data_IF_368817104291
#
_entry.id   IF_368817104291
#
_cell.length_a   1.000
_cell.length_b   1.000
_cell.length_c   1.000
_cell.angle_alpha   90.00
_cell.angle_beta   90.00
_cell.angle_gamma   90.00
#
_symmetry.space_group_name_H-M   'P 1'
#
loop_
_entity.id
_entity.type
_entity.pdbx_description
1 polymer ?
#
# COMPACT_ATOMS: atom_id res chain seq x y z
N UNK A 1 17.48 -3.78 -3.53
CA UNK A 1 16.00 -4.17 -3.85
C UNK A 1 15.40 -3.65 -5.03
N UNK A 2 14.79 -3.62 -6.19
CA UNK A 2 13.71 -3.16 -7.16
C UNK A 2 12.47 -4.00 -7.03
N UNK A 3 11.58 -2.71 -7.34
CA UNK A 3 9.92 -2.95 -7.04
C UNK A 3 9.65 -2.04 -8.66
N UNK A 4 8.86 -2.99 -9.54
CA UNK A 4 8.31 -2.20 -10.88
C UNK A 4 7.14 -2.36 -11.09
N UNK A 5 6.47 -1.98 -11.60
CA UNK A 5 5.22 -1.85 -11.76
C UNK A 5 4.86 -1.42 -13.38
N UNK A 6 4.19 -1.66 -14.24
CA UNK A 6 3.40 -0.87 -15.05
C UNK A 6 2.23 -0.36 -15.01
N UNK A 7 2.34 1.02 -15.50
CA UNK A 7 0.78 1.65 -15.32
C UNK A 7 0.39 1.67 -16.56
N UNK A 8 -0.39 1.91 -17.17
CA UNK A 8 -1.23 2.08 -18.50
C UNK A 8 -1.42 3.30 -18.60
N UNK A 9 -0.68 4.58 -18.35
CA UNK A 9 -0.90 6.25 -18.00
C UNK A 9 0.61 6.70 -18.81
N UNK A 10 0.35 8.25 -19.13
CA UNK A 10 1.62 8.49 -19.84
C UNK A 10 2.50 9.07 -18.83
N UNK A 11 3.91 8.73 -18.97
CA UNK A 11 4.70 9.58 -18.03
C UNK A 11 4.72 10.56 -17.43
N UNK A 12 3.86 11.75 -18.02
CA UNK A 12 3.48 13.01 -17.28
C UNK A 12 2.45 12.72 -16.25
N UNK A 13 1.74 11.76 -16.49
CA UNK A 13 -0.25 11.57 -15.26
C UNK A 13 0.96 10.59 -14.74
N UNK A 14 1.87 9.53 -14.29
CA UNK A 14 2.27 9.20 -13.75
C UNK A 14 3.13 9.57 -12.57
N UNK A 15 4.38 10.75 -13.10
CA UNK A 15 5.05 11.62 -12.85
C UNK A 15 4.51 12.62 -11.86
N UNK A 16 3.19 13.02 -12.82
CA UNK A 16 2.71 14.03 -11.56
C UNK A 16 1.72 13.36 -10.46
N UNK A 17 1.55 11.77 -10.30
CA UNK A 17 0.70 11.09 -9.18
C UNK A 17 2.01 11.05 -8.09
N UNK A 18 3.41 11.30 -8.13
CA UNK A 18 4.26 10.69 -7.66
C UNK A 18 5.34 12.25 -6.35
N UNK A 19 4.08 13.78 -7.31
CA UNK A 19 5.02 14.75 -6.60
C UNK A 19 3.48 15.99 -6.57
N UNK A 20 2.24 15.24 -6.80
CA UNK A 20 0.97 16.40 -6.13
C UNK A 20 0.61 15.96 -4.87
N UNK A 21 0.49 16.47 -3.89
CA UNK A 21 0.18 16.11 -2.80
C UNK A 21 -0.80 15.64 -2.59
N UNK A 22 -1.88 16.17 -3.66
CA UNK A 22 -3.38 15.36 -3.51
C UNK A 22 -3.25 13.97 -3.92
N UNK A 23 -2.80 14.36 -5.13
CA UNK A 23 -2.84 13.15 -5.82
C UNK A 23 -1.75 11.53 -5.09
N UNK A 24 -0.85 11.79 -4.44
CA UNK A 24 -0.21 11.23 -3.76
C UNK A 24 -1.07 10.41 -2.28
N UNK A 25 -1.85 11.72 -2.00
CA UNK A 25 -3.01 11.34 -0.73
C UNK A 25 -3.69 9.92 -1.68
N UNK A 26 -4.13 10.03 -2.57
CA UNK A 26 -5.33 9.31 -3.47
C UNK A 26 -4.49 7.47 -3.53
N UNK A 27 -2.80 7.25 -3.05
CA UNK A 27 -2.69 6.12 -3.17
C UNK A 27 -1.39 5.65 -2.21
N UNK A 28 -0.76 6.62 -1.44
CA UNK A 28 0.13 6.35 -0.14
C UNK A 28 -0.33 5.83 1.34
N UNK A 29 -0.26 5.13 1.58
CA UNK A 29 -0.66 4.94 3.12
C UNK A 29 -1.60 4.81 3.36
N UNK A 30 -2.16 5.44 4.55
CA UNK A 30 -3.72 4.96 4.91
C UNK A 30 -3.99 5.97 5.79
N UNK A 31 -5.90 6.48 6.00
CA UNK A 31 -6.01 7.69 6.87
C UNK A 31 -5.90 7.53 8.18
N UNK A 32 -5.58 8.14 9.17
CA UNK A 32 -5.75 8.19 10.74
C UNK A 32 -5.44 9.61 10.87
N UNK A 33 -6.27 9.92 12.48
CA UNK A 33 -5.82 11.04 13.04
C UNK A 33 -4.48 11.70 12.93
N UNK A 34 -4.74 13.00 12.09
CA UNK A 34 -3.36 14.02 11.98
C UNK A 34 -2.03 13.70 11.11
N UNK A 35 -1.71 12.00 10.79
CA UNK A 35 -0.81 11.95 10.19
C UNK A 35 -0.56 11.52 8.71
N UNK A 36 -1.34 11.39 8.01
CA UNK A 36 -1.11 10.81 6.75
C UNK A 36 -0.62 11.85 6.15
N UNK A 37 -0.98 13.28 5.85
CA UNK A 37 -0.53 14.23 5.73
C UNK A 37 0.86 15.22 6.01
N UNK A 38 1.23 14.57 7.36
CA UNK A 38 2.30 14.78 7.86
C UNK A 38 3.27 13.92 7.38
N UNK A 39 3.34 12.33 6.89
CA UNK A 39 4.07 11.40 6.32
C UNK A 39 4.64 11.91 5.24
N UNK A 40 3.41 12.18 4.53
CA UNK A 40 3.44 12.65 3.02
C UNK A 40 4.73 13.49 2.56
N UNK A 41 4.44 14.86 3.76
CA UNK A 41 5.46 15.59 3.72
C UNK A 41 6.83 15.26 4.12
N UNK A 42 6.70 14.36 4.79
CA UNK A 42 8.26 13.86 5.34
C UNK A 42 8.77 12.97 4.19
N UNK A 43 8.13 11.96 3.46
CA UNK A 43 8.62 11.15 2.50
C UNK A 43 9.05 11.90 1.47
N UNK A 44 7.94 12.92 0.89
CA UNK A 44 7.95 12.94 -0.94
C UNK A 44 8.36 14.63 -0.87
N UNK A 45 8.23 15.40 0.56
CA UNK A 45 8.56 17.10 0.00
C UNK A 45 9.93 17.35 0.88
N UNK A 46 10.30 17.02 2.17
CA UNK A 46 11.09 17.36 3.04
C UNK A 46 12.81 17.05 2.84
N UNK A 47 13.11 15.82 2.05
CA UNK A 47 14.51 15.68 1.91
C UNK A 47 14.09 15.33 0.21
N UNK A 48 13.36 15.43 -0.63
CA UNK A 48 13.09 14.68 -1.85
C UNK A 48 13.73 15.77 -3.06
N UNK A 49 14.81 14.60 -3.67
CA UNK A 49 15.29 15.59 -4.92
C UNK A 49 14.60 14.81 -6.04
N UNK A 50 14.64 15.61 -6.78
CA UNK A 50 14.10 15.57 -8.59
C UNK A 50 15.59 15.56 -9.43
N UNK A 51 15.09 14.39 -10.31
CA UNK A 51 16.03 14.65 -11.54
C UNK A 51 14.91 14.64 -12.79
N UNK A 52 14.95 14.72 -13.67
CA UNK A 52 13.77 14.62 -14.95
C UNK A 52 12.80 13.61 -14.07
N UNK A 53 12.47 12.69 -14.18
CA UNK A 53 11.93 11.38 -13.97
C UNK A 53 12.20 10.64 -12.98
N UNK A 54 13.17 10.93 -12.25
CA UNK A 54 13.27 10.47 -11.15
C UNK A 54 13.63 11.16 -9.93
N UNK A 55 12.59 10.28 -8.88
CA UNK A 55 12.56 11.26 -7.47
C UNK A 55 13.45 10.40 -6.47
N UNK A 56 14.42 10.78 -5.76
CA UNK A 56 15.05 10.41 -5.10
C UNK A 56 14.86 10.84 -3.29
N UNK A 57 14.12 9.89 -2.55
CA UNK A 57 13.96 10.66 -1.19
C UNK A 57 14.54 10.49 -0.16
N UNK A 58 14.62 11.12 1.07
CA UNK A 58 15.48 11.51 1.75
C UNK A 58 15.70 10.13 2.60
N UNK A 59 15.41 9.01 2.64
CA UNK A 59 15.83 7.91 3.30
C UNK A 59 16.60 7.18 2.39
N UNK A 60 16.87 7.83 0.75
CA UNK A 60 18.20 7.31 -0.23
C UNK A 60 16.96 6.29 -1.10
N UNK A 61 15.89 5.78 -1.14
CA UNK A 61 14.75 5.09 -1.91
C UNK A 61 14.55 5.80 -3.07
N UNK A 62 14.64 5.27 -4.40
CA UNK A 62 14.62 6.06 -5.83
C UNK A 62 13.41 5.64 -6.76
N UNK A 63 12.41 5.98 -7.12
CA UNK A 63 11.29 6.32 -7.95
C UNK A 63 12.00 6.68 -9.03
N UNK A 64 11.95 5.90 -10.36
CA UNK A 64 12.25 6.40 -11.75
C UNK A 64 10.61 6.49 -12.62
N UNK A 65 10.55 6.88 -13.52
CA UNK A 65 9.62 6.68 -14.36
C UNK A 65 9.69 6.86 -15.77
N UNK A 66 9.65 5.67 -16.49
CA UNK A 66 10.20 5.28 -18.26
C UNK A 66 9.09 5.24 -18.68
N UNK A 67 8.92 5.92 -20.14
CA UNK A 67 8.29 5.49 -20.98
C UNK A 67 8.29 3.84 -21.57
N UNK A 68 7.37 3.22 -21.65
CA UNK A 68 7.40 1.67 -21.99
C UNK A 68 6.31 1.62 -23.06
N UNK A 69 6.18 0.05 -24.06
CA UNK A 69 4.93 -0.23 -24.26
C UNK A 69 3.96 -0.44 -23.50
N UNK A 70 2.67 0.28 -24.21
CA UNK A 70 1.79 0.04 -22.96
C UNK A 70 1.20 0.86 -22.05
N UNK A 71 2.06 1.88 -21.71
CA UNK A 71 2.46 3.01 -20.79
C UNK A 71 3.68 3.28 -19.94
N UNK A 72 3.87 3.29 -18.95
CA UNK A 72 4.93 3.91 -17.75
C UNK A 72 5.25 3.09 -17.77
N UNK A 73 6.40 2.37 -17.09
CA UNK A 73 6.89 1.33 -15.93
C UNK A 73 7.41 2.77 -14.76
N UNK A 74 7.10 2.40 -13.57
CA UNK A 74 7.65 2.64 -12.15
C UNK A 74 8.84 1.57 -11.86
N UNK A 75 9.72 2.27 -11.56
CA UNK A 75 10.67 1.33 -10.69
C UNK A 75 11.18 2.54 -9.30
N UNK A 76 11.04 1.42 -8.48
CA UNK A 76 11.52 2.30 -7.41
C UNK A 76 12.70 1.26 -6.42
N UNK A 77 14.02 1.89 -6.39
CA UNK A 77 15.05 1.24 -6.12
C UNK A 77 15.04 1.28 -4.80
N UNK A 78 15.04 0.41 -3.69
CA UNK A 78 15.37 1.03 -2.59
C UNK A 78 16.74 0.91 -2.18
N UNK A 79 17.34 2.01 -0.98
CA UNK A 79 18.34 2.07 -0.41
C UNK A 79 19.31 0.66 -0.42
N UNK A 80 20.13 0.53 0.11
CA UNK A 80 20.77 -0.45 0.34
C UNK A 80 21.00 -0.60 1.56
N UNK A 81 20.99 -1.51 2.10
CA UNK A 81 21.09 -2.01 3.61
C UNK A 81 21.92 -1.16 4.79
N UNK A 82 21.60 -0.65 5.46
CA UNK A 82 22.27 -0.16 6.28
C UNK A 82 23.84 -0.68 6.85
N UNK A 83 24.42 -0.58 8.24
CA UNK A 83 24.85 -1.34 9.16
C UNK A 83 24.53 -1.30 10.51
N UNK A 84 22.94 -0.93 10.49
CA UNK A 84 22.31 -0.97 11.81
C UNK A 84 21.40 -1.60 11.59
N UNK A 85 21.57 -2.64 12.75
CA UNK A 85 21.01 -4.02 12.54
C UNK A 85 19.11 -3.48 13.19
N UNK A 86 19.07 -2.74 13.27
CA UNK A 86 17.39 -2.60 14.38
C UNK A 86 16.70 -1.97 12.89
N UNK A 87 17.52 -1.17 12.32
CA UNK A 87 16.80 -0.80 10.94
C UNK A 87 16.71 -2.00 9.72
N UNK A 88 17.90 -2.90 9.70
CA UNK A 88 17.15 -4.19 8.66
C UNK A 88 16.69 -5.29 9.07
N UNK A 89 15.61 -5.14 10.11
CA UNK A 89 15.15 -6.00 10.82
C UNK A 89 13.56 -5.08 10.49
N UNK A 90 13.34 -4.11 10.00
CA UNK A 90 12.53 -3.58 8.91
C UNK A 90 12.47 -2.95 8.11
N UNK A 91 13.31 -3.50 6.83
CA UNK A 91 13.76 -3.38 5.67
C UNK A 91 12.57 -4.59 4.72
N UNK A 92 12.38 -5.53 5.39
CA UNK A 92 11.43 -6.48 4.56
C UNK A 92 9.96 -5.94 5.07
N UNK A 93 9.48 -5.38 6.14
CA UNK A 93 8.38 -4.19 6.12
C UNK A 93 8.15 -3.36 5.35
N UNK A 94 9.26 -2.50 5.42
CA UNK A 94 9.11 -1.07 4.16
C UNK A 94 9.18 -1.81 2.87
N UNK A 95 9.50 -2.76 2.14
CA UNK A 95 9.75 -3.52 1.41
C UNK A 95 8.13 -4.26 0.65
N UNK A 96 8.11 -4.32 1.73
CA UNK A 96 6.24 -5.02 1.68
C UNK A 96 5.37 -3.39 1.50
N UNK A 97 5.40 -2.87 2.10
CA UNK A 97 4.92 -1.20 2.42
C UNK A 97 4.79 -0.53 0.91
N UNK A 98 6.12 -0.62 0.46
CA UNK A 98 6.31 -0.35 -1.04
C UNK A 98 5.62 -0.93 -2.25
N UNK A 99 5.71 -2.32 -1.93
CA UNK A 99 4.81 -3.03 -2.64
C UNK A 99 3.36 -2.72 -2.70
N UNK A 100 2.60 -2.37 -1.92
CA UNK A 100 1.30 -1.98 -1.59
C UNK A 100 1.16 -1.07 -2.19
N UNK A 101 2.13 0.17 -1.77
CA UNK A 101 2.18 1.50 -2.27
C UNK A 101 1.85 1.66 -4.30
N UNK A 102 3.00 0.72 -4.25
CA UNK A 102 3.11 0.86 -5.85
C UNK A 102 2.17 0.43 -6.93
N UNK A 103 1.35 -1.07 -6.01
CA UNK A 103 0.19 -1.36 -6.67
C UNK A 103 -1.26 -0.35 -6.55
N UNK A 104 -1.22 0.35 -5.11
CA UNK A 104 -2.12 1.74 -5.16
C UNK A 104 -1.87 2.38 -6.06
N UNK A 105 -0.85 3.26 -6.20
CA UNK A 105 -0.11 3.87 -7.44
C UNK A 105 -0.82 3.25 -8.41
N UNK A 106 -0.86 2.73 -9.08
CA UNK A 106 -1.30 2.18 -10.60
C UNK A 106 -2.74 1.84 -10.60
N UNK A 107 -3.39 1.35 -9.45
CA UNK A 107 -4.90 1.35 -9.50
C UNK A 107 -5.48 2.53 -9.40
N UNK A 108 -4.86 3.78 -8.32
CA UNK A 108 -5.74 4.79 -8.41
C UNK A 108 -5.36 5.63 -9.98
N UNK A 109 -4.11 5.40 -10.35
CA UNK A 109 -3.77 5.87 -11.89
C UNK A 109 -4.73 5.48 -13.18
N UNK A 110 -4.77 4.16 -13.06
CA UNK A 110 -5.78 3.33 -13.65
C UNK A 110 -7.34 3.50 -13.75
N UNK A 111 -7.79 3.50 -12.49
CA UNK A 111 -9.26 3.09 -12.23
C UNK A 111 -9.65 4.71 -11.98
N UNK A 112 -8.64 5.51 -10.96
CA UNK A 112 -9.31 6.66 -9.85
C UNK A 112 -8.66 7.71 -9.81
N UNK A 113 -8.49 8.23 -11.24
CA UNK A 113 -7.39 9.34 -11.61
C UNK A 113 -7.85 10.40 -11.06
N UNK A 114 -9.19 10.96 -10.54
CA UNK A 114 -9.38 12.30 -10.05
C UNK A 114 -10.13 12.01 -8.83
N UNK A 115 -10.87 10.69 -8.65
CA UNK A 115 -11.75 10.10 -7.15
C UNK A 115 -10.49 10.87 -6.09
N UNK A 116 -11.24 10.84 -5.12
CA UNK A 116 -11.03 10.81 -3.76
C UNK A 116 -11.11 9.27 -2.78
N UNK A 117 -10.06 9.27 -2.53
CA UNK A 117 -9.72 7.98 -1.89
C UNK A 117 -10.10 7.77 -0.39
N UNK A 118 -10.97 7.21 0.44
CA UNK A 118 -10.89 6.54 1.48
C UNK A 118 -10.30 5.20 1.87
N UNK A 119 -9.50 5.07 3.22
CA UNK A 119 -9.09 3.95 3.60
C UNK A 119 -9.95 3.20 4.80
N UNK A 120 -9.87 2.27 5.20
CA UNK A 120 -9.83 1.53 6.46
C UNK A 120 -8.71 0.41 6.52
N UNK A 121 -8.01 0.77 7.40
CA UNK A 121 -7.06 -0.36 7.66
C UNK A 121 -7.03 -1.33 8.84
N UNK A 122 -6.46 -2.48 9.12
CA UNK A 122 -6.31 -3.51 10.35
C UNK A 122 -5.17 -3.91 10.44
N UNK A 123 -4.40 -4.10 11.48
CA UNK A 123 -3.21 -4.87 11.23
C UNK A 123 -3.46 -5.54 12.58
N UNK A 124 -2.10 -6.51 12.60
CA UNK A 124 -2.63 -7.75 13.60
C UNK A 124 -1.23 -8.72 13.61
N UNK A 125 -0.92 -9.30 14.58
CA UNK A 125 0.09 -10.54 14.63
C UNK A 125 -0.97 -11.86 14.67
N UNK A 126 -0.57 -13.11 14.13
CA UNK A 126 -0.76 -13.91 13.81
C UNK A 126 0.09 -15.23 12.71
N UNK A 127 -0.28 -16.62 12.99
CA UNK A 127 0.80 -17.37 12.45
C UNK A 127 -0.06 -18.06 10.73
N UNK A 128 -1.48 -17.41 10.77
CA UNK A 128 -1.79 -17.65 9.30
C UNK A 128 -2.39 -16.47 9.09
N UNK A 129 -1.97 -16.78 7.17
CA UNK A 129 -2.40 -15.32 6.39
C UNK A 129 -3.92 -14.90 6.31
N UNK A 130 -4.44 -13.31 6.29
CA UNK A 130 -5.55 -13.07 6.23
C UNK A 130 -6.31 -14.19 4.29
N UNK A 131 -5.23 -14.11 3.81
CA UNK A 131 -5.60 -14.44 2.07
C UNK A 131 -6.44 -16.02 2.54
N UNK A 132 -5.58 -16.82 3.65
CA UNK A 132 -5.78 -17.92 3.76
C UNK A 132 -7.01 -18.52 5.09
N UNK A 133 -7.16 -17.44 5.94
CA UNK A 133 -7.85 -17.66 6.64
C UNK A 133 -9.53 -17.08 7.07
N UNK A 134 -9.68 -16.81 5.63
CA UNK A 134 -11.36 -15.99 4.81
C UNK A 134 -11.34 -15.06 4.54
N UNK A 135 -10.71 -14.36 5.08
CA UNK A 135 -10.85 -12.93 4.58
C UNK A 135 -11.95 -12.55 3.09
N UNK A 136 -10.84 -13.16 2.29
CA UNK A 136 -12.05 -13.09 0.99
C UNK A 136 -13.09 -13.07 1.63
N UNK A 137 -14.04 -14.40 2.16
CA UNK A 137 -15.23 -14.58 2.15
C UNK A 137 -16.39 -12.94 2.63
N UNK A 138 -15.43 -12.09 2.87
CA UNK A 138 -15.86 -10.90 3.20
C UNK A 138 -16.21 -9.57 1.87
N UNK A 139 -15.88 -10.25 0.65
CA UNK A 139 -16.20 -9.66 -0.47
C UNK A 139 -17.13 -10.55 -1.33
N UNK A 140 -17.20 -10.19 -2.34
CA UNK A 140 -18.18 -10.57 -3.38
C UNK A 140 -17.57 -11.68 -4.28
N UNK A 141 -17.76 -12.79 -4.38
CA UNK A 141 -17.11 -14.21 -4.83
C UNK A 141 -16.42 -13.60 -6.48
N UNK A 142 -17.03 -12.51 -7.04
CA UNK A 142 -16.79 -12.54 -8.11
C UNK A 142 -15.31 -11.15 -8.41
N UNK A 143 -15.15 -10.64 -7.58
CA UNK A 143 -14.06 -10.06 -7.71
C UNK A 143 -12.67 -10.31 -8.54
N UNK A 144 -12.25 -8.71 -8.80
CA UNK A 144 -11.28 -9.33 -9.61
C UNK A 144 -9.28 -9.23 -9.22
N UNK A 145 -9.24 -10.03 -9.28
CA UNK A 145 -7.49 -9.78 -8.95
C UNK A 145 -6.85 -8.61 -9.04
N UNK A 146 -6.39 -7.73 -9.07
CA UNK A 146 -5.24 -7.19 -9.09
C UNK A 146 -3.53 -7.30 -9.91
N UNK A 147 -3.48 -7.80 -8.39
CA UNK A 147 -2.22 -8.36 -8.68
C UNK A 147 -1.84 -9.51 -7.06
N UNK A 148 -0.80 -9.97 -7.07
CA UNK A 148 -0.11 -11.15 -6.42
C UNK A 148 0.98 -11.33 -6.25
N UNK A 149 1.90 -10.98 -4.76
CA UNK A 149 3.04 -10.97 -4.57
C UNK A 149 3.41 -12.11 -3.65
N UNK A 150 4.83 -12.67 -3.34
CA UNK A 150 4.73 -13.61 -2.28
C UNK A 150 3.93 -13.69 -1.35
N UNK A 151 3.98 -12.10 -0.80
CA UNK A 151 3.41 -11.44 0.91
C UNK A 151 1.70 -11.07 0.61
N UNK A 152 1.26 -11.22 -0.45
CA UNK A 152 0.29 -9.98 -0.73
C UNK A 152 -0.56 -10.41 -1.63
N UNK A 153 -1.84 -10.25 -1.64
CA UNK A 153 -3.16 -10.43 -2.64
C UNK A 153 -3.64 -8.96 -2.88
N UNK A 154 -3.57 -8.23 -3.91
CA UNK A 154 -4.92 -7.17 -4.43
C UNK A 154 -6.07 -7.52 -5.28
N UNK A 155 -7.27 -7.47 -4.92
CA UNK A 155 -8.33 -7.74 -5.10
C UNK A 155 -9.32 -6.33 -5.16
N UNK A 156 -9.64 -6.23 -6.82
CA UNK A 156 -10.76 -5.01 -6.57
C UNK A 156 -11.85 -5.23 -6.27
N UNK A 157 -12.45 -4.62 -5.90
CA UNK A 157 -14.12 -4.52 -5.11
C UNK A 157 -15.23 -4.06 -5.78
N UNK A 158 -15.89 -4.24 -6.61
CA UNK A 158 -17.13 -3.39 -7.09
C UNK A 158 -17.78 -2.42 -6.33
N UNK A 159 -18.57 -3.74 -5.13
CA UNK A 159 -19.09 -2.69 -3.91
C UNK A 159 -18.69 -1.30 -3.19
N UNK A 160 -17.47 -1.25 -3.48
CA UNK A 160 -16.77 -0.25 -2.68
C UNK A 160 -16.44 1.06 -3.46
N UNK A 161 -17.19 0.90 -4.12
CA UNK A 161 -17.18 2.30 -5.50
C UNK A 161 -16.05 1.33 -6.62
N UNK A 162 -16.08 0.22 -6.86
CA UNK A 162 -14.84 -0.52 -7.64
C UNK A 162 -13.27 0.14 -6.36
N UNK A 163 -13.77 -0.70 -5.52
CA UNK A 163 -12.15 0.01 -4.30
C UNK A 163 -11.14 -1.06 -4.95
N UNK A 164 -10.54 -1.24 -4.09
CA UNK A 164 -9.27 -2.30 -3.48
C UNK A 164 -8.83 -2.26 -2.27
N UNK A 165 -9.19 -3.96 -2.18
CA UNK A 165 -8.83 -4.70 -1.05
C UNK A 165 -7.17 -5.08 -1.40
N UNK A 166 -6.05 -4.47 -0.47
CA UNK A 166 -4.64 -5.06 -0.23
C UNK A 166 -4.72 -5.91 1.38
N UNK A 167 -4.72 -7.46 1.21
CA UNK A 167 -4.30 -7.97 2.22
C UNK A 167 -2.43 -8.47 2.11
N UNK A 168 -2.00 -8.13 3.18
CA UNK A 168 -0.94 -8.83 3.33
C UNK A 168 -0.27 -9.31 4.37
N UNK A 169 0.88 -10.50 4.62
CA UNK A 169 1.27 -11.58 5.35
C UNK A 169 2.37 -11.83 5.09
N UNK A 170 3.42 -11.68 6.58
CA UNK A 170 4.78 -11.99 6.86
C UNK A 170 4.36 -13.21 7.77
N UNK A 171 4.86 -14.21 7.74
CA UNK A 171 5.02 -15.30 8.76
C UNK A 171 5.76 -15.29 9.63
N UNK A 172 5.72 -16.05 10.92
CA UNK A 172 6.70 -15.29 11.77
C UNK A 172 7.98 -15.89 11.43
N UNK A 173 8.83 -15.28 12.27
CA UNK A 173 10.24 -15.49 12.17
C UNK A 173 10.85 -14.95 13.01
N UNK A 174 12.91 -15.25 13.03
CA UNK A 174 12.84 -14.61 14.53
C UNK A 174 13.25 -13.20 15.07
N UNK A 175 12.92 -12.52 13.87
CA UNK A 175 12.60 -10.98 13.79
C UNK A 175 11.09 -10.56 14.13
N UNK A 176 10.38 -11.90 14.00
CA UNK A 176 9.34 -10.96 14.01
C UNK A 176 8.57 -12.57 14.52
N UNK A 177 8.57 -13.32 15.70
CA UNK A 177 7.83 -14.08 16.13
C UNK A 177 6.22 -14.48 16.31
N UNK A 178 5.52 -13.36 15.97
CA UNK A 178 3.97 -13.12 15.74
C UNK A 178 3.70 -13.46 14.43
N UNK A 179 4.76 -12.87 13.33
CA UNK A 179 4.22 -12.53 11.94
C UNK A 179 3.66 -10.84 11.89
N UNK A 180 3.37 -10.82 10.68
CA UNK A 180 2.74 -9.43 10.70
C UNK A 180 1.42 -9.48 9.64
N UNK A 181 0.65 -9.44 9.89
CA UNK A 181 -0.73 -9.68 8.69
C UNK A 181 -1.06 -8.16 8.72
N UNK A 182 -1.52 -7.70 7.70
CA UNK A 182 -2.50 -6.35 7.40
C UNK A 182 -3.58 -6.51 6.36
N UNK A 183 -4.55 -5.25 6.19
CA UNK A 183 -5.96 -5.29 5.66
C UNK A 183 -5.54 -3.96 5.33
N UNK A 184 -5.64 -3.35 4.05
CA UNK A 184 -6.26 -2.52 3.80
C UNK A 184 -7.29 -2.26 2.66
N UNK A 185 -8.17 -0.83 3.10
CA UNK A 185 -8.99 -1.50 2.22
C UNK A 185 -8.93 0.20 1.47
N UNK A 186 -8.76 0.48 0.40
CA UNK A 186 -9.43 1.73 -0.57
C UNK A 186 -10.60 1.43 -0.84
N UNK A 187 -11.21 2.56 -0.67
CA UNK A 187 -12.63 2.85 -0.73
C UNK A 187 -12.67 4.02 -1.59
N UNK A 188 -13.96 4.27 -2.52
CA UNK A 188 -14.28 5.27 -3.13
C UNK A 188 -15.94 5.50 -3.81
N UNK A 189 -16.61 6.51 -3.50
CA UNK A 189 -17.81 7.45 -4.04
C UNK A 189 -18.47 6.90 -2.53
N UNK A 190 -19.74 6.66 -2.51
CA UNK A 190 -21.18 6.80 -1.11
C UNK A 190 -20.62 5.66 -0.82
N UNK A 191 -19.56 4.51 -0.55
CA UNK A 191 -19.62 3.40 0.22
C UNK A 191 -20.10 3.26 1.25
N UNK A 192 -20.89 2.54 2.55
CA UNK A 192 -21.17 2.56 3.64
C UNK A 192 -20.03 2.27 5.01
N UNK A 193 -18.74 2.94 5.15
CA UNK A 193 -17.50 3.21 5.62
C UNK A 193 -17.92 2.71 6.85
N UNK A 194 -18.54 3.02 8.05
CA UNK A 194 -19.05 2.66 9.05
C UNK A 194 -19.60 1.31 8.80
N UNK A 195 -20.84 0.56 8.24
CA UNK A 195 -21.04 -0.82 8.13
C UNK A 195 -19.86 -1.46 7.84
N UNK A 196 -18.80 -1.05 6.52
CA UNK A 196 -17.87 -1.86 6.53
C UNK A 196 -16.63 -2.19 7.05
N UNK A 197 -16.34 -0.67 8.11
CA UNK A 197 -15.48 -0.96 8.88
C UNK A 197 -16.14 -2.03 10.56
N UNK A 198 -16.89 -2.14 10.59
CA UNK A 198 -17.88 -2.42 11.78
C UNK A 198 -17.61 -4.19 11.53
N UNK A 199 -17.75 -4.48 9.99
CA UNK A 199 -17.63 -5.60 9.17
C UNK A 199 -16.49 -6.49 9.86
N UNK A 200 -15.25 -5.58 8.66
CA UNK A 200 -14.02 -6.16 8.80
C UNK A 200 -13.46 -6.16 10.60
N UNK A 201 -13.87 -5.27 11.08
CA UNK A 201 -13.43 -5.00 12.48
C UNK A 201 -13.66 -6.42 13.34
N UNK A 202 -14.94 -7.03 13.02
CA UNK A 202 -15.57 -8.13 13.90
C UNK A 202 -14.75 -9.25 13.73
N UNK A 203 -14.67 -9.51 12.15
CA UNK A 203 -13.88 -10.70 11.72
C UNK A 203 -11.90 -10.63 12.45
N UNK A 204 -11.58 -9.15 12.35
CA UNK A 204 -10.29 -9.26 11.95
C UNK A 204 -9.95 -9.36 13.68
N UNK A 205 -10.39 -8.88 14.56
CA UNK A 205 -10.54 -9.26 16.24
C UNK A 205 -10.56 -10.49 16.66
N UNK A 206 -11.45 -10.98 15.31
CA UNK A 206 -11.57 -12.59 16.00
C UNK A 206 -10.39 -13.12 15.67
N UNK A 207 -9.77 -13.21 14.55
CA UNK A 207 -8.86 -13.83 13.77
C UNK A 207 -7.19 -13.46 14.11
N UNK A 208 -7.03 -11.95 14.62
CA UNK A 208 -5.65 -11.57 15.06
C UNK A 208 -6.35 -10.52 16.26
N UNK A 209 -6.14 -10.48 17.37
CA UNK A 209 -6.34 -11.09 18.73
C UNK A 209 -5.19 -10.12 19.01
N UNK A 210 -3.76 -10.50 18.55
CA UNK A 210 -2.68 -9.17 19.02
C UNK A 210 -2.76 -8.21 17.82
N UNK A 211 -2.60 -7.62 18.44
CA UNK A 211 -2.28 -5.98 17.75
C UNK A 211 -1.12 -6.00 17.59
N UNK A 212 -0.46 -5.54 16.40
CA UNK A 212 0.63 -5.01 16.21
C UNK A 212 1.02 -3.36 16.21
N UNK A 213 1.86 -2.69 16.80
CA UNK A 213 2.32 -1.51 17.46
C UNK A 213 2.69 -1.07 16.08
N UNK A 214 1.67 -0.39 15.25
CA UNK A 214 2.35 0.13 14.18
C UNK A 214 2.71 1.51 13.82
N UNK A 215 3.49 2.65 13.47
CA UNK A 215 3.90 3.68 13.56
C UNK A 215 2.85 4.73 12.79
N UNK A 216 1.95 5.59 13.70
CA UNK A 216 1.00 5.90 13.53
C UNK A 216 -0.56 5.17 13.92
N UNK A 217 -0.72 4.63 14.70
CA UNK A 217 -1.96 3.84 15.44
C UNK A 217 -1.50 4.11 16.69
#
# INVERSE_FOLDING_TARGET
MKIEVTIAAPVETVWNALRDREKIRHWHGWEYEGGLDEEIEQIYFTRAVEDGTTLRLGNGDVFAVEAVEGGSRVTLTRAPLGADPDWDAYYEDVTEGWITFLHQLRFAVERHPDDVRHTLFFAGAGPVSPIEDGALELIPADSEIWYRSEHQLGVVVDAWGNGLLVLSHLPPSDQKPGGASMAILSIYGDTDRDELEARWRAWWTEHYPEQVDLPGT
#
